data_IF_245456586225
#
_entry.id   IF_245456586225
#
_cell.length_a   1.000
_cell.length_b   1.000
_cell.length_c   1.000
_cell.angle_alpha   90.00
_cell.angle_beta   90.00
_cell.angle_gamma   90.00
#
_symmetry.space_group_name_H-M   'P 1'
#
loop_
_entity.id
_entity.type
_entity.pdbx_description
1 polymer ?
#
# COMPACT_ATOMS: atom_id res chain seq x y z
N UNK A 1 -50.27 -34.47 -25.07
CA UNK A 1 -48.98 -34.01 -25.55
C UNK A 1 -48.61 -32.66 -24.45
N UNK A 2 -47.65 -32.85 -23.31
CA UNK A 2 -47.94 -31.63 -22.30
C UNK A 2 -46.46 -31.48 -22.70
N UNK A 3 -45.97 -30.61 -23.24
CA UNK A 3 -44.69 -29.79 -23.27
C UNK A 3 -43.99 -28.68 -22.34
N UNK A 4 -43.04 -29.31 -21.55
CA UNK A 4 -42.29 -28.64 -20.56
C UNK A 4 -41.39 -27.78 -20.96
N UNK A 5 -41.28 -26.63 -20.59
CA UNK A 5 -40.31 -25.78 -21.55
C UNK A 5 -39.66 -25.21 -19.83
N UNK A 6 -38.94 -26.13 -20.16
CA UNK A 6 -37.58 -25.71 -18.89
C UNK A 6 -36.90 -24.21 -19.74
N UNK A 7 -37.02 -23.81 -18.98
CA UNK A 7 -36.14 -21.87 -19.37
C UNK A 7 -34.94 -22.16 -18.19
N UNK A 8 -33.89 -22.79 -18.57
CA UNK A 8 -32.45 -22.27 -18.04
C UNK A 8 -32.47 -20.70 -18.29
N UNK A 9 -31.73 -20.01 -16.95
CA UNK A 9 -31.64 -19.26 -16.47
C UNK A 9 -30.02 -19.24 -16.73
N UNK A 10 -28.91 -19.69 -17.31
CA UNK A 10 -27.81 -18.81 -17.82
C UNK A 10 -27.53 -17.37 -17.41
N UNK A 11 -27.16 -17.29 -15.68
CA UNK A 11 -26.45 -16.07 -14.67
C UNK A 11 -25.58 -16.06 -15.46
N UNK A 12 -25.19 -14.58 -16.00
CA UNK A 12 -23.39 -14.14 -15.91
C UNK A 12 -22.88 -14.25 -14.62
N UNK A 13 -21.89 -14.74 -14.84
CA UNK A 13 -20.42 -14.30 -13.78
C UNK A 13 -20.03 -13.13 -14.30
N UNK A 14 -20.46 -12.45 -13.30
CA UNK A 14 -19.92 -10.97 -13.62
C UNK A 14 -18.59 -11.30 -13.22
N UNK A 15 -17.20 -11.38 -14.03
CA UNK A 15 -16.11 -11.62 -13.24
C UNK A 15 -15.54 -9.89 -12.95
N UNK A 16 -15.95 -9.05 -11.82
CA UNK A 16 -15.28 -7.78 -11.38
C UNK A 16 -13.70 -8.23 -11.04
N UNK A 17 -13.06 -7.22 -12.23
CA UNK A 17 -11.81 -7.72 -12.12
C UNK A 17 -11.62 -6.09 -10.92
N UNK A 18 -10.73 -6.34 -9.71
CA UNK A 18 -10.60 -5.52 -8.44
C UNK A 18 -10.37 -4.06 -9.00
N UNK A 19 -10.90 -3.17 -8.65
CA UNK A 19 -10.43 -1.31 -8.92
C UNK A 19 -9.80 -0.94 -7.41
N UNK A 20 -9.14 -0.38 -7.82
CA UNK A 20 -8.26 0.27 -6.80
C UNK A 20 -8.31 1.67 -7.04
N UNK A 21 -8.39 2.74 -5.80
CA UNK A 21 -8.47 4.01 -5.52
C UNK A 21 -7.39 4.14 -4.49
N UNK A 22 -6.36 6.00 -5.01
CA UNK A 22 -5.60 6.10 -4.28
C UNK A 22 -5.93 7.22 -3.31
N UNK A 23 -6.45 7.31 -2.50
CA UNK A 23 -7.39 8.03 -1.38
C UNK A 23 -6.59 9.23 -0.42
N UNK A 24 -5.51 8.83 -0.47
CA UNK A 24 -4.35 9.63 0.48
C UNK A 24 -2.86 9.52 0.24
N UNK A 25 -1.72 10.20 0.88
CA UNK A 25 -0.83 10.39 1.19
C UNK A 25 -0.53 10.62 2.44
N UNK A 26 0.30 9.94 3.44
CA UNK A 26 0.69 10.11 4.54
C UNK A 26 2.29 10.40 4.84
N UNK A 27 2.76 11.31 5.22
CA UNK A 27 4.42 11.60 5.72
C UNK A 27 4.64 11.15 6.84
N UNK A 28 5.53 9.87 6.79
CA UNK A 28 5.37 9.01 8.07
C UNK A 28 6.57 9.64 9.40
N UNK A 29 7.26 10.84 8.53
CA UNK A 29 8.60 11.75 8.69
C UNK A 29 7.74 13.33 8.78
N UNK A 30 8.20 14.06 9.43
CA UNK A 30 8.03 15.28 9.40
C UNK A 30 8.43 15.76 8.15
N UNK A 31 7.73 16.86 7.45
CA UNK A 31 7.91 17.16 5.89
C UNK A 31 9.13 18.04 5.98
N UNK A 32 9.94 18.55 6.90
CA UNK A 32 10.96 19.29 6.59
C UNK A 32 12.15 18.24 7.03
N UNK A 33 12.22 16.82 7.59
CA UNK A 33 13.56 16.01 7.34
C UNK A 33 13.59 15.13 6.21
N UNK A 34 12.12 15.00 5.53
CA UNK A 34 12.27 14.61 4.29
C UNK A 34 12.69 15.29 3.33
N UNK A 35 12.25 16.34 2.91
CA UNK A 35 12.44 17.52 2.20
C UNK A 35 14.20 17.77 1.98
N UNK A 36 14.81 17.67 3.60
CA UNK A 36 16.31 17.84 3.50
C UNK A 36 17.16 16.45 3.04
N UNK A 37 16.25 15.35 2.77
CA UNK A 37 16.67 13.95 2.69
C UNK A 37 16.82 13.69 1.08
N UNK A 38 16.34 14.29 0.29
CA UNK A 38 15.64 14.72 -1.22
C UNK A 38 16.22 15.63 -2.20
N UNK A 39 16.30 15.24 -3.33
CA UNK A 39 16.93 16.83 -4.51
C UNK A 39 15.46 17.28 -4.93
N UNK A 40 14.52 17.41 -4.31
CA UNK A 40 13.02 17.38 -4.90
C UNK A 40 12.07 16.43 -4.55
N UNK A 41 10.53 16.72 -4.86
CA UNK A 41 9.43 16.00 -4.65
C UNK A 41 9.57 14.86 -6.22
N UNK A 42 10.10 15.65 -7.09
CA UNK A 42 9.86 15.10 -8.48
C UNK A 42 9.89 13.88 -8.64
N UNK A 43 11.36 12.86 -7.59
CA UNK A 43 11.58 12.07 -8.02
C UNK A 43 10.61 10.79 -6.84
N UNK A 44 10.12 11.31 -6.30
CA UNK A 44 9.09 10.73 -5.44
C UNK A 44 7.72 10.75 -6.08
N UNK A 45 7.23 11.64 -6.73
CA UNK A 45 6.14 11.23 -7.95
C UNK A 45 5.84 11.06 -8.61
N UNK A 46 6.98 10.37 -9.16
CA UNK A 46 7.61 10.09 -10.62
C UNK A 46 7.53 8.59 -9.81
N UNK A 47 7.92 7.82 -9.03
CA UNK A 47 8.31 7.28 -8.22
C UNK A 47 6.35 5.94 -7.86
N UNK A 48 5.90 7.12 -7.26
CA UNK A 48 4.46 6.88 -6.55
C UNK A 48 3.61 6.65 -8.21
N UNK A 49 3.98 7.44 -8.70
CA UNK A 49 3.00 6.94 -10.31
C UNK A 49 2.85 6.02 -10.62
N UNK A 50 4.40 5.28 -11.20
CA UNK A 50 4.66 4.13 -11.34
C UNK A 50 4.60 2.74 -10.64
N UNK A 51 4.61 2.82 -9.47
CA UNK A 51 4.30 2.36 -8.63
C UNK A 51 2.60 2.13 -8.19
N UNK A 52 1.81 3.23 -8.30
CA UNK A 52 0.13 3.12 -8.54
C UNK A 52 -0.05 2.63 -9.86
N UNK A 53 0.43 2.21 -11.76
CA UNK A 53 0.34 1.76 -12.35
C UNK A 53 0.54 0.44 -12.62
N UNK A 54 1.94 -0.08 -11.97
CA UNK A 54 1.84 -1.38 -11.76
C UNK A 54 0.92 -2.25 -10.80
N UNK A 55 0.60 -1.47 -9.77
CA UNK A 55 -0.59 -2.03 -8.47
C UNK A 55 -1.87 -2.21 -9.39
N UNK A 56 -2.02 -1.46 -10.46
CA UNK A 56 -3.55 -1.13 -11.07
C UNK A 56 -3.23 -2.08 -12.23
N UNK A 57 -1.95 -2.71 -13.25
CA UNK A 57 -2.14 -3.84 -13.75
C UNK A 57 -2.30 -5.24 -13.34
N UNK A 58 -1.62 -5.44 -12.19
CA UNK A 58 -1.71 -6.41 -11.32
C UNK A 58 -2.97 -6.51 -10.69
N UNK A 59 -3.53 -5.85 -10.13
CA UNK A 59 -5.06 -6.00 -9.21
C UNK A 59 -6.03 -6.20 -10.75
N UNK A 60 -5.72 -5.93 -11.72
CA UNK A 60 -6.99 -6.20 -12.85
C UNK A 60 -6.92 -7.55 -13.36
N UNK A 61 -6.21 -8.63 -12.70
CA UNK A 61 -6.27 -9.82 -12.87
C UNK A 61 -6.82 -10.85 -11.69
N UNK A 62 -7.01 -9.92 -10.46
CA UNK A 62 -7.06 -10.60 -9.38
C UNK A 62 -8.70 -10.45 -8.98
N UNK A 63 -9.20 -11.22 -8.18
CA UNK A 63 -10.28 -11.00 -7.64
C UNK A 63 -10.56 -10.53 -5.71
N UNK A 64 -10.75 -9.13 -5.54
CA UNK A 64 -10.84 -8.88 -4.08
C UNK A 64 -12.38 -8.72 -4.00
N UNK A 65 -12.05 -8.28 -2.39
CA UNK A 65 -13.45 -8.04 -1.65
C UNK A 65 -13.04 -6.78 -1.53
N UNK A 66 -14.29 -5.71 -1.37
CA UNK A 66 -14.21 -4.11 -0.98
C UNK A 66 -13.33 -3.96 0.61
N UNK A 67 -12.38 -3.22 0.24
CA UNK A 67 -11.36 -3.17 1.46
C UNK A 67 -10.16 -1.54 1.04
N UNK A 68 -10.33 -1.55 2.45
CA UNK A 68 -9.29 -0.13 2.56
C UNK A 68 -8.12 -0.14 3.16
N UNK A 69 -7.05 0.50 2.67
CA UNK A 69 -5.41 -0.11 4.27
C UNK A 69 -4.98 1.13 2.96
N UNK A 70 -3.56 0.90 3.78
CA UNK A 70 -2.06 1.98 3.41
C UNK A 70 -1.09 0.65 2.96
N UNK A 71 -0.91 1.66 1.48
CA UNK A 71 0.58 0.54 1.41
C UNK A 71 1.64 1.75 1.82
N UNK A 72 2.54 1.23 2.67
CA UNK A 72 3.81 2.20 3.62
C UNK A 72 4.83 1.52 3.15
N UNK A 73 5.41 2.28 2.72
CA UNK A 73 6.73 2.47 1.85
C UNK A 73 8.23 3.33 2.63
N UNK A 74 9.17 2.25 2.68
CA UNK A 74 10.41 2.79 3.16
C UNK A 74 11.38 3.14 1.85
N UNK A 75 12.17 4.05 1.22
CA UNK A 75 13.24 4.05 0.40
C UNK A 75 14.22 4.28 1.40
N UNK A 76 15.41 3.59 1.32
CA UNK A 76 16.94 3.81 1.83
C UNK A 76 18.18 4.78 0.79
N UNK A 77 18.66 5.02 1.48
CA UNK A 77 19.83 5.98 0.82
C UNK A 77 20.82 5.04 -0.05
N UNK A 78 21.01 4.11 0.19
CA UNK A 78 21.12 3.01 -1.21
C UNK A 78 19.90 2.12 -2.03
N UNK A 79 19.09 3.18 -2.55
CA UNK A 79 18.32 2.81 -3.21
C UNK A 79 17.95 1.28 -2.97
N UNK A 80 17.64 1.20 -1.93
CA UNK A 80 16.73 -0.40 -1.45
C UNK A 80 15.05 -0.30 -0.86
N UNK A 81 13.68 -0.89 -1.54
CA UNK A 81 12.62 -0.29 -1.08
C UNK A 81 12.30 -1.23 -0.04
N UNK A 82 11.36 -1.14 0.77
CA UNK A 82 10.68 -2.37 1.45
C UNK A 82 9.35 -1.30 1.71
N UNK A 83 8.57 -2.03 1.31
CA UNK A 83 6.73 -2.20 1.64
C UNK A 83 5.96 -3.13 2.19
N UNK A 84 5.20 -2.19 2.55
CA UNK A 84 3.76 -3.05 4.17
C UNK A 84 2.92 -2.83 3.60
N UNK A 85 1.85 -3.99 3.27
CA UNK A 85 0.26 -3.71 3.51
C UNK A 85 0.11 -3.46 4.82
N UNK A 86 -0.82 -2.55 5.17
CA UNK A 86 -1.57 -2.14 7.00
C UNK A 86 -3.43 -2.17 6.32
N UNK A 87 -3.57 -2.92 6.99
CA UNK A 87 -5.25 -2.59 6.97
C UNK A 87 -5.90 -3.22 8.17
N UNK A 88 -6.87 -3.06 8.80
CA UNK A 88 -7.73 -3.22 9.31
C UNK A 88 -9.10 -4.64 9.29
N UNK A 89 -9.26 -4.19 7.25
CA UNK A 89 -9.90 -5.40 7.27
C UNK A 89 -9.10 -6.54 5.81
N UNK A 90 -9.89 -7.50 6.32
CA UNK A 90 -8.92 -8.87 5.50
C UNK A 90 -9.23 -8.31 3.55
N UNK A 91 -7.59 -8.10 3.60
CA UNK A 91 -7.40 -8.36 2.40
C UNK A 91 -6.20 -9.64 2.06
N UNK A 92 -7.08 -10.31 0.87
CA UNK A 92 -6.34 -11.74 0.15
C UNK A 92 -4.53 -11.74 0.12
N UNK A 93 -4.04 -12.35 0.19
CA UNK A 93 -2.67 -12.37 0.38
C UNK A 93 -2.31 -11.75 -0.82
N UNK A 94 -2.85 -12.88 -2.16
CA UNK A 94 -2.25 -12.29 -3.46
C UNK A 94 -2.63 -10.59 -3.66
N UNK A 95 -3.17 -10.33 -3.31
CA UNK A 95 -3.62 -9.00 -3.31
C UNK A 95 -2.28 -8.08 -2.43
N UNK A 96 -2.43 -7.92 -1.70
CA UNK A 96 -0.87 -7.86 -0.81
C UNK A 96 0.16 -7.89 -1.36
N UNK A 97 0.50 -8.99 -1.72
CA UNK A 97 1.93 -9.55 -2.59
C UNK A 97 1.93 -8.59 -3.59
N UNK A 98 0.67 -8.33 -4.54
CA UNK A 98 1.01 -7.64 -5.87
C UNK A 98 1.12 -6.46 -5.83
N UNK A 99 0.87 -5.71 -4.37
CA UNK A 99 0.51 -4.52 -3.80
C UNK A 99 2.21 -3.96 -3.45
N UNK A 100 2.87 -5.23 -2.67
CA UNK A 100 4.54 -5.12 -2.07
C UNK A 100 5.48 -4.97 -3.36
N UNK A 101 4.80 -6.27 -4.21
CA UNK A 101 5.83 -6.58 -5.47
C UNK A 101 5.81 -5.26 -6.18
N UNK A 102 4.94 -4.35 -6.33
CA UNK A 102 4.86 -3.25 -7.41
C UNK A 102 6.06 -2.38 -6.87
N UNK A 103 5.63 -1.88 -5.58
CA UNK A 103 6.31 -0.94 -4.60
C UNK A 103 7.73 -1.66 -4.62
N UNK A 104 8.45 -2.45 -4.28
CA UNK A 104 9.32 -2.58 -4.18
C UNK A 104 9.97 -3.28 -5.31
N UNK A 105 9.80 -3.71 -6.41
CA UNK A 105 10.18 -3.38 -7.72
C UNK A 105 10.08 -2.28 -8.28
N UNK A 106 9.66 -1.23 -8.16
CA UNK A 106 9.83 0.33 -8.92
C UNK A 106 10.58 0.73 -9.04
N UNK A 107 11.57 1.53 -9.90
CA UNK A 107 12.57 2.12 -9.82
C UNK A 107 13.02 3.41 -8.65
N UNK A 108 13.70 3.09 -7.75
CA UNK A 108 13.95 3.75 -6.21
C UNK A 108 13.91 5.64 -6.67
N UNK A 109 13.90 6.22 -6.29
CA UNK A 109 14.55 8.01 -5.86
C UNK A 109 15.50 8.04 -5.04
N UNK A 110 16.10 9.00 -5.88
CA UNK A 110 17.56 9.22 -4.89
C UNK A 110 17.12 9.67 -3.51
N UNK A 111 17.61 9.44 -2.40
CA UNK A 111 17.13 9.90 -0.87
C UNK A 111 19.06 9.90 -0.24
N UNK A 112 19.85 11.08 0.26
CA UNK A 112 20.72 11.60 0.47
C UNK A 112 21.35 10.87 1.35
N UNK A 113 20.71 10.21 2.77
CA UNK A 113 20.88 10.13 4.05
C UNK A 113 19.45 9.17 4.15
N UNK A 114 19.85 7.91 5.57
CA UNK A 114 18.94 7.02 5.75
C UNK A 114 17.88 6.98 4.99
N UNK A 115 16.52 6.90 5.49
CA UNK A 115 15.66 6.36 4.81
C UNK A 115 14.78 7.49 4.72
N UNK A 116 13.61 7.80 3.46
CA UNK A 116 12.55 8.20 3.42
C UNK A 116 11.07 7.30 3.66
N UNK A 117 9.93 7.77 4.28
CA UNK A 117 9.01 6.99 4.48
C UNK A 117 8.05 7.83 4.49
N UNK A 118 7.07 6.77 4.03
CA UNK A 118 5.71 7.40 3.22
C UNK A 118 4.52 6.39 3.38
N UNK A 119 2.98 6.50 3.17
CA UNK A 119 2.26 5.51 2.74
C UNK A 119 1.14 6.29 1.74
N UNK A 120 0.55 5.35 0.77
CA UNK A 120 -0.70 5.53 -0.34
C UNK A 120 -1.86 4.71 0.98
N UNK A 121 -2.35 5.31 0.52
CA UNK A 121 -3.83 5.52 1.38
C UNK A 121 -4.62 4.77 0.27
N UNK A 122 -5.22 3.24 -0.17
CA UNK A 122 -6.11 2.68 -1.02
C UNK A 122 -7.40 2.51 -0.29
N UNK A 123 -8.19 2.65 -1.78
CA UNK A 123 -9.63 1.57 -1.48
C UNK A 123 -9.66 0.62 -2.44
N UNK A 124 -10.21 -0.99 -2.48
CA UNK A 124 -10.58 -1.58 -3.46
C UNK A 124 -12.47 -1.31 -3.52
N UNK A 125 -12.59 -1.44 -4.62
CA UNK A 125 -14.33 -1.77 -4.83
C UNK A 125 -14.86 -0.57 -4.30
N UNK A 126 -14.26 0.47 -4.13
CA UNK A 126 -15.32 1.93 -3.66
C UNK A 126 -14.97 1.83 -2.17
N UNK A 127 -14.55 1.17 -1.49
CA UNK A 127 -14.33 1.37 0.20
C UNK A 127 -13.09 2.34 0.13
N UNK A 128 -13.85 2.93 1.09
CA UNK A 128 -13.17 4.53 1.57
C UNK A 128 -12.31 4.64 2.98
N UNK A 129 -11.51 5.07 3.28
CA UNK A 129 -10.24 4.96 4.25
C UNK A 129 -11.45 5.61 5.45
N UNK A 130 -11.31 5.25 6.73
CA UNK A 130 -11.58 5.80 8.05
C UNK A 130 -11.01 7.01 8.22
N UNK A 131 -11.67 7.95 8.86
CA UNK A 131 -10.68 9.51 9.04
C UNK A 131 -9.42 8.86 10.59
N UNK A 132 -8.84 10.19 10.41
CA UNK A 132 -7.80 9.50 11.79
C UNK A 132 -6.80 8.68 11.84
N UNK A 133 -7.19 7.45 11.04
CA UNK A 133 -6.51 5.95 11.06
C UNK A 133 -5.27 6.72 10.34
N UNK A 134 -3.72 6.05 11.58
CA UNK A 134 -2.35 6.86 10.60
C UNK A 134 -1.88 4.50 10.53
N UNK A 135 -0.74 4.73 9.61
CA UNK A 135 -0.72 3.26 9.26
C UNK A 135 0.57 2.82 10.51
N UNK A 136 0.21 1.62 10.85
CA UNK A 136 1.24 1.30 11.18
C UNK A 136 1.62 0.05 11.44
N UNK A 137 2.39 -0.65 10.40
CA UNK A 137 2.59 -2.00 9.81
C UNK A 137 2.52 -3.16 10.86
N UNK A 138 2.24 -3.93 11.05
CA UNK A 138 2.45 -5.81 12.01
C UNK A 138 4.12 -5.76 12.53
N UNK A 139 4.64 -5.45 11.16
CA UNK A 139 6.30 -5.76 11.43
C UNK A 139 6.53 -4.77 12.41
N UNK A 140 6.51 -3.57 12.12
CA UNK A 140 6.87 -2.21 12.97
C UNK A 140 6.68 -2.81 14.53
N UNK A 141 5.15 -2.93 14.77
CA UNK A 141 4.84 -3.34 16.29
C UNK A 141 5.77 -4.31 16.83
N UNK A 142 6.13 -5.80 15.99
CA UNK A 142 7.53 -6.29 16.60
C UNK A 142 8.78 -5.86 17.03
N UNK A 143 8.90 -4.54 15.84
CA UNK A 143 10.40 -4.48 15.95
C UNK A 143 10.84 -3.01 16.75
N UNK A 144 9.81 -2.01 16.93
CA UNK A 144 9.56 -1.56 17.81
C UNK A 144 9.26 -1.72 19.60
N UNK A 145 8.63 -2.91 19.52
CA UNK A 145 8.24 -2.98 21.08
C UNK A 145 7.46 -2.57 21.52
N UNK A 146 6.45 -2.04 20.76
CA UNK A 146 5.30 -1.49 21.10
C UNK A 146 4.35 -2.27 21.98
N UNK A 147 3.40 -1.65 22.67
CA UNK A 147 2.36 -2.76 23.05
C UNK A 147 1.12 -1.66 22.45
N UNK A 148 1.08 -0.71 22.35
CA UNK A 148 -0.01 0.08 21.91
C UNK A 148 0.31 0.41 20.40
N UNK A 149 -1.31 0.96 19.41
CA UNK A 149 -1.15 0.92 18.18
C UNK A 149 -0.79 2.31 17.51
N UNK A 150 -0.08 3.53 18.77
CA UNK A 150 0.34 4.48 18.06
C UNK A 150 1.90 5.13 18.09
N UNK A 151 2.62 4.28 18.99
CA UNK A 151 4.16 4.58 19.08
C UNK A 151 5.03 5.89 18.67
N UNK A 152 3.69 6.92 19.54
CA UNK A 152 4.07 8.14 18.81
C UNK A 152 5.02 8.95 19.02
N UNK A 153 6.29 8.28 19.85
CA UNK A 153 7.67 8.46 20.11
C UNK A 153 8.66 7.90 19.17
N UNK A 154 8.19 7.31 18.56
CA UNK A 154 9.41 6.42 17.90
C UNK A 154 9.34 6.94 16.32
N UNK A 155 10.26 7.03 15.96
CA UNK A 155 11.25 7.26 14.56
C UNK A 155 10.54 6.02 13.44
N UNK A 156 9.86 6.49 12.62
CA UNK A 156 9.47 5.30 11.82
C UNK A 156 10.17 5.51 10.84
N UNK A 157 11.55 6.01 10.44
CA UNK A 157 13.24 6.28 10.27
C UNK A 157 13.86 4.62 11.09
N UNK A 158 14.05 5.47 12.21
CA UNK A 158 14.75 3.80 13.07
C UNK A 158 13.60 2.75 12.83
N UNK A 159 12.45 2.88 13.03
CA UNK A 159 11.93 1.20 12.82
C UNK A 159 11.94 0.18 11.47
N UNK A 160 11.80 1.60 10.40
CA UNK A 160 12.04 0.76 9.00
C UNK A 160 14.09 0.43 9.27
N UNK A 161 15.15 1.29 9.38
CA UNK A 161 16.07 1.22 9.23
C UNK A 161 16.69 -0.31 10.20
N UNK A 162 15.59 -0.34 11.40
CA UNK A 162 15.88 -1.78 12.04
C UNK A 162 15.38 -3.16 11.28
N UNK A 163 14.63 -2.48 10.27
CA UNK A 163 13.73 -3.69 9.40
C UNK A 163 14.35 -4.45 8.28
N UNK A 164 15.60 -3.61 8.12
CA UNK A 164 16.68 -4.24 7.07
C UNK A 164 17.95 -4.80 7.68
N UNK A 165 18.09 -5.12 8.73
CA UNK A 165 18.95 -5.92 9.55
C UNK A 165 18.93 -7.57 9.13
#
# INVERSE_FOLDING_TARGET
MKALVFFLMLAPFVCSAAEIDYLKINLMQQRELILQKMDGIEGMSRYIKATEVDIHKRLSRLDAAPAWGYLVIAVRNDGKIKAWVDSDDQIAPPVQKAMVDAAEGAKSFHVKTGAVVFALGFGINGADIPPNVMPFPGEWKRISNCRNETCQDQSAEEIVLKSWK
#
